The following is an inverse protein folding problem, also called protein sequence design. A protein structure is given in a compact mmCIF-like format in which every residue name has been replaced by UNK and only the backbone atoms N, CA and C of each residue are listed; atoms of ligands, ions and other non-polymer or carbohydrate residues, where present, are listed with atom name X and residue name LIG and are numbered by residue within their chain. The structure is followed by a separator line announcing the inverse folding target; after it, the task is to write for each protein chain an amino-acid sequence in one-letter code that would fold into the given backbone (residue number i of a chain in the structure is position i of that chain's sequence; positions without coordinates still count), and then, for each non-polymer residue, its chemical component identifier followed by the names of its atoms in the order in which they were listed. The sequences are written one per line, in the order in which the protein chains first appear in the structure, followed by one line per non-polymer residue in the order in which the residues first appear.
data_IF_421482205261
#
_entry.id   IF_421482205261
#
_cell.length_a   1.000
_cell.length_b   1.000
_cell.length_c   1.000
_cell.angle_alpha   90.00
_cell.angle_beta   90.00
_cell.angle_gamma   90.00
#
_symmetry.space_group_name_H-M   'P 1'
#
loop_
_entity.id
_entity.type
_entity.pdbx_description
1 polymer ?
#
# COMPACT_ATOMS: atom_id res chain seq x y z
N UNK A 1 -8.17 39.16 -14.23
CA UNK A 1 -8.10 39.14 -12.83
C UNK A 1 -6.21 38.61 -12.62
N UNK A 2 -5.62 39.69 -12.51
CA UNK A 2 -4.70 39.44 -12.26
C UNK A 2 -3.74 38.76 -10.73
N UNK A 3 -3.50 37.33 -11.06
CA UNK A 3 -3.20 36.45 -10.22
C UNK A 3 -1.86 37.36 -9.15
N UNK A 4 -2.61 37.82 -8.21
CA UNK A 4 -0.89 38.06 -7.42
C UNK A 4 -0.24 36.92 -6.80
N UNK A 5 0.64 37.17 -7.55
CA UNK A 5 2.39 35.74 -7.22
C UNK A 5 2.87 36.31 -5.90
N UNK A 6 2.57 35.46 -4.94
CA UNK A 6 2.95 35.66 -3.99
C UNK A 6 4.47 35.13 -4.00
N UNK A 7 5.58 35.32 -4.65
CA UNK A 7 7.11 35.34 -4.99
C UNK A 7 7.72 35.28 -3.35
N UNK A 8 8.01 34.58 -2.80
CA UNK A 8 8.80 34.79 -1.39
C UNK A 8 10.25 34.87 -2.09
N UNK A 9 10.51 35.05 -3.52
CA UNK A 9 12.01 34.43 -3.44
C UNK A 9 12.18 36.18 -3.79
N UNK A 10 14.14 35.88 -3.22
CA UNK A 10 14.43 36.95 -3.10
C UNK A 10 15.04 37.77 -4.38
N UNK A 11 14.91 36.50 -5.31
CA UNK A 11 14.97 37.18 -6.97
C UNK A 11 13.84 36.71 -7.88
N UNK A 12 13.53 37.66 -8.70
CA UNK A 12 11.73 37.51 -9.72
C UNK A 12 13.00 37.46 -10.58
N UNK A 13 13.00 36.07 -11.29
CA UNK A 13 13.08 35.89 -12.88
C UNK A 13 12.37 36.58 -13.89
N UNK A 14 12.37 37.68 -14.65
CA UNK A 14 11.03 38.30 -15.52
C UNK A 14 11.15 36.20 -16.73
N UNK A 15 10.17 36.26 -17.39
CA UNK A 15 9.75 35.63 -18.51
C UNK A 15 10.82 35.79 -19.66
N UNK A 16 11.24 35.13 -19.64
CA UNK A 16 12.55 34.95 -21.52
C UNK A 16 11.37 35.28 -22.54
N UNK A 17 11.93 36.81 -23.44
CA UNK A 17 11.34 36.77 -24.50
C UNK A 17 11.73 36.43 -25.84
N UNK A 18 11.73 35.67 -27.05
CA UNK A 18 12.84 35.95 -27.95
C UNK A 18 13.03 36.67 -28.57
N UNK A 19 13.06 38.49 -28.34
CA UNK A 19 14.13 39.37 -28.61
C UNK A 19 14.84 39.08 -27.57
N UNK A 20 14.91 38.70 -26.40
CA UNK A 20 16.31 39.00 -25.49
C UNK A 20 17.26 37.86 -25.41
N UNK A 21 16.98 37.30 -26.83
CA UNK A 21 17.94 35.99 -26.95
C UNK A 21 18.82 36.39 -28.02
N UNK A 22 20.39 36.90 -28.44
CA UNK A 22 20.87 37.13 -29.65
C UNK A 22 20.75 36.20 -30.46
N UNK A 23 20.06 36.51 -31.94
CA UNK A 23 20.27 35.67 -33.29
C UNK A 23 19.06 34.81 -32.99
N UNK A 24 17.81 34.66 -31.90
CA UNK A 24 16.95 34.06 -32.24
C UNK A 24 16.30 32.67 -31.74
N UNK A 25 18.20 31.92 -31.58
CA UNK A 25 17.55 30.57 -31.36
C UNK A 25 19.04 30.36 -30.05
N UNK A 26 18.65 29.81 -28.98
CA UNK A 26 20.01 29.04 -27.98
C UNK A 26 20.67 28.18 -27.81
N UNK A 27 19.72 27.17 -28.62
CA UNK A 27 20.11 25.59 -28.37
C UNK A 27 21.20 25.28 -30.42
N UNK A 28 22.51 25.43 -29.86
CA UNK A 28 23.04 25.11 -31.42
C UNK A 28 23.14 23.30 -31.52
N UNK A 29 23.29 22.36 -30.46
CA UNK A 29 22.97 21.16 -30.66
C UNK A 29 21.31 20.59 -30.32
N UNK A 30 21.31 19.60 -31.10
CA UNK A 30 19.74 19.02 -30.71
C UNK A 30 20.01 18.16 -29.60
N UNK A 31 18.94 18.56 -28.93
CA UNK A 31 18.73 17.57 -27.08
C UNK A 31 17.28 17.02 -27.21
N UNK A 32 17.66 15.85 -27.55
CA UNK A 32 16.10 14.76 -27.33
C UNK A 32 15.71 14.04 -26.12
N UNK A 33 14.69 14.12 -25.57
CA UNK A 33 14.16 13.46 -24.59
C UNK A 33 12.92 11.98 -25.58
N UNK A 34 12.86 10.93 -24.82
CA UNK A 34 11.96 10.23 -25.06
C UNK A 34 11.67 9.55 -23.37
N UNK A 35 10.30 8.97 -23.83
CA UNK A 35 9.66 8.26 -22.71
C UNK A 35 8.67 6.97 -23.57
N UNK A 36 8.55 6.17 -22.58
CA UNK A 36 7.69 4.77 -23.13
C UNK A 36 6.50 4.83 -22.46
N UNK A 37 5.17 4.72 -22.93
CA UNK A 37 4.29 5.02 -22.41
C UNK A 37 4.01 3.41 -22.63
N UNK A 38 2.82 2.88 -21.58
CA UNK A 38 1.92 1.55 -21.63
C UNK A 38 0.65 1.44 -22.97
N UNK A 39 0.52 0.33 -23.56
CA UNK A 39 -0.20 -0.01 -24.51
C UNK A 39 -1.41 0.26 -24.39
N UNK A 40 -1.69 0.07 -23.31
CA UNK A 40 -3.35 0.71 -23.00
C UNK A 40 -3.80 2.10 -23.74
N UNK A 41 -2.71 3.30 -23.28
CA UNK A 41 -2.62 4.54 -23.84
C UNK A 41 -2.37 5.16 -25.25
N UNK A 42 -2.10 4.16 -26.63
CA UNK A 42 -1.95 3.91 -27.58
C UNK A 42 -3.13 4.94 -28.05
N UNK A 43 -4.11 4.40 -28.39
CA UNK A 43 -5.44 4.33 -28.56
C UNK A 43 -5.57 6.47 -28.61
N UNK A 44 -5.44 6.69 -26.78
CA UNK A 44 -5.99 7.94 -26.53
C UNK A 44 -4.60 9.04 -27.07
N UNK A 45 -3.57 8.34 -26.76
CA UNK A 45 -1.99 9.11 -27.63
C UNK A 45 -2.30 9.65 -28.73
N UNK A 46 -2.65 8.28 -29.46
CA UNK A 46 -2.87 8.73 -31.16
C UNK A 46 -3.83 9.70 -31.77
N UNK A 47 -4.91 9.68 -30.74
CA UNK A 47 -5.99 10.81 -30.97
C UNK A 47 -5.48 12.16 -30.50
N UNK A 48 -4.77 12.45 -29.62
CA UNK A 48 -4.44 13.72 -29.40
C UNK A 48 -3.28 14.20 -29.74
N UNK A 49 -2.60 13.44 -30.17
CA UNK A 49 -1.08 13.79 -30.70
C UNK A 49 -1.50 15.22 -31.62
N UNK A 50 -2.00 15.57 -32.54
CA UNK A 50 -2.15 16.56 -33.09
C UNK A 50 -1.82 18.07 -32.37
N UNK A 51 -2.74 17.79 -31.61
CA UNK A 51 -2.62 18.81 -30.46
C UNK A 51 -1.37 18.92 -29.55
N UNK A 52 -1.20 17.73 -29.83
CA UNK A 52 0.27 17.96 -28.96
C UNK A 52 1.49 18.52 -29.64
N UNK A 53 1.68 17.93 -31.10
CA UNK A 53 2.25 18.79 -31.86
C UNK A 53 2.40 20.24 -32.02
N UNK A 54 1.11 20.79 -32.50
CA UNK A 54 0.82 22.41 -32.31
C UNK A 54 1.55 23.00 -31.01
N UNK A 55 0.91 22.62 -29.69
CA UNK A 55 1.59 22.69 -28.16
C UNK A 55 3.04 23.01 -28.46
N UNK A 56 3.34 22.05 -28.77
CA UNK A 56 5.41 22.00 -29.09
C UNK A 56 5.65 22.89 -29.88
N UNK A 57 5.07 22.80 -31.14
CA UNK A 57 5.73 23.99 -32.31
C UNK A 57 5.29 25.59 -31.17
N UNK A 58 4.59 26.16 -30.59
CA UNK A 58 4.45 27.00 -29.83
C UNK A 58 5.40 27.32 -29.27
N UNK A 59 6.29 26.74 -28.85
CA UNK A 59 7.56 26.25 -27.79
C UNK A 59 8.67 26.09 -28.66
N UNK A 60 8.48 25.62 -29.99
CA UNK A 60 9.74 26.22 -31.01
C UNK A 60 10.38 24.53 -31.00
N UNK A 61 9.84 23.38 -30.51
CA UNK A 61 10.20 22.14 -30.06
C UNK A 61 9.57 20.92 -30.70
N UNK A 62 10.02 19.67 -31.18
CA UNK A 62 9.56 18.79 -31.96
C UNK A 62 8.86 17.61 -31.16
N UNK A 63 7.79 17.32 -31.61
CA UNK A 63 7.50 16.03 -31.10
C UNK A 63 7.75 14.69 -31.75
N UNK A 64 7.79 13.45 -31.31
CA UNK A 64 7.87 12.62 -32.94
C UNK A 64 6.96 11.51 -31.91
N UNK A 65 6.17 10.39 -32.59
CA UNK A 65 5.76 9.41 -31.70
C UNK A 65 6.09 8.55 -32.45
N UNK A 66 6.36 7.52 -31.90
CA UNK A 66 6.99 5.93 -32.36
C UNK A 66 5.56 5.10 -31.68
N UNK A 67 4.86 4.61 -32.71
CA UNK A 67 4.06 3.66 -31.96
C UNK A 67 4.31 1.72 -31.93
N UNK A 68 5.62 1.73 -32.81
CA UNK A 68 6.31 0.15 -32.66
C UNK A 68 6.41 0.05 -31.58
N UNK A 69 7.26 1.10 -30.63
CA UNK A 69 8.08 1.22 -29.59
C UNK A 69 6.81 1.67 -28.92
N UNK A 70 5.67 2.30 -28.89
CA UNK A 70 5.17 2.80 -28.01
C UNK A 70 6.24 4.03 -26.62
N UNK A 71 6.53 4.68 -27.83
CA UNK A 71 7.48 5.91 -27.46
C UNK A 71 7.26 7.13 -27.55
N UNK A 72 7.31 7.97 -26.88
CA UNK A 72 6.95 9.46 -27.61
C UNK A 72 8.48 10.47 -26.93
N UNK A 73 8.88 11.20 -27.95
CA UNK A 73 9.97 11.41 -28.11
C UNK A 73 9.81 13.35 -28.51
N UNK A 74 10.73 14.17 -27.37
CA UNK A 74 10.59 15.41 -27.92
C UNK A 74 12.37 15.82 -28.01
N UNK A 75 12.47 16.79 -28.95
CA UNK A 75 13.85 17.31 -29.44
C UNK A 75 13.72 18.74 -29.97
N UNK A 76 14.79 19.28 -29.26
CA UNK A 76 14.91 20.98 -29.72
C UNK A 76 15.59 21.12 -31.22
N UNK A 77 14.86 21.86 -31.77
CA UNK A 77 15.25 23.03 -33.29
C UNK A 77 16.25 23.86 -32.69
N UNK A 78 16.78 24.45 -34.25
CA UNK A 78 17.48 25.29 -34.01
C UNK A 78 17.21 26.35 -33.99
N UNK A 79 15.53 26.52 -33.89
CA UNK A 79 14.56 27.50 -33.53
C UNK A 79 14.40 27.63 -32.16
N UNK A 80 14.87 26.72 -31.29
CA UNK A 80 14.53 26.95 -29.71
C UNK A 80 14.89 27.82 -29.11
N UNK A 81 13.98 29.03 -29.10
CA UNK A 81 14.68 29.89 -27.85
C UNK A 81 15.08 30.09 -26.54
N UNK A 82 14.52 29.33 -25.71
CA UNK A 82 14.18 29.35 -24.67
C UNK A 82 15.06 27.45 -24.34
N UNK A 83 16.43 27.74 -23.67
CA UNK A 83 16.95 26.72 -23.15
C UNK A 83 15.97 25.46 -22.30
N UNK A 84 15.13 26.38 -21.34
CA UNK A 84 14.86 25.37 -20.25
C UNK A 84 13.50 24.48 -21.06
N UNK A 85 12.56 25.42 -21.72
CA UNK A 85 11.30 24.37 -22.23
C UNK A 85 11.98 23.16 -23.02
N UNK A 86 13.00 22.41 -22.93
CA UNK A 86 13.03 21.38 -23.48
C UNK A 86 12.86 20.47 -22.33
N UNK A 87 13.21 20.88 -21.05
CA UNK A 87 12.80 20.48 -19.58
C UNK A 87 11.68 19.87 -19.48
N UNK A 88 11.03 21.29 -19.66
CA UNK A 88 9.44 21.22 -19.42
C UNK A 88 8.32 19.98 -20.04
N UNK A 89 9.13 20.03 -21.45
CA UNK A 89 8.64 19.43 -22.99
C UNK A 89 9.06 17.63 -22.36
N UNK A 90 9.95 17.34 -21.54
CA UNK A 90 10.28 16.15 -21.29
C UNK A 90 9.26 15.99 -20.03
N UNK A 91 9.22 16.64 -19.36
CA UNK A 91 8.40 16.38 -18.08
C UNK A 91 6.52 16.38 -18.27
N UNK A 92 6.22 17.29 -19.58
CA UNK A 92 5.09 17.09 -20.18
C UNK A 92 4.73 15.64 -21.00
N UNK A 93 5.57 14.54 -21.58
CA UNK A 93 5.60 13.58 -22.35
C UNK A 93 5.76 12.77 -21.31
N UNK A 94 6.36 12.84 -20.00
CA UNK A 94 6.53 12.00 -18.71
C UNK A 94 4.81 11.75 -18.37
N UNK A 95 4.00 13.21 -17.94
CA UNK A 95 2.64 13.60 -17.42
C UNK A 95 2.14 12.69 -18.47
N UNK A 96 1.68 12.56 -19.87
CA UNK A 96 1.37 12.12 -20.58
C UNK A 96 1.37 10.64 -20.94
N UNK A 97 2.45 10.43 -20.47
CA UNK A 97 2.77 8.64 -20.00
C UNK A 97 2.06 7.92 -18.75
N UNK A 98 1.61 9.22 -17.90
CA UNK A 98 0.93 8.94 -16.88
C UNK A 98 -0.58 9.12 -16.85
N UNK A 99 -0.73 8.96 -17.97
CA UNK A 99 -2.57 9.69 -18.52
C UNK A 99 -3.38 10.53 -17.32
N UNK A 100 -2.36 11.84 -17.59
CA UNK A 100 -2.36 12.57 -17.21
C UNK A 100 -3.39 13.39 -17.99
N UNK A 101 -4.74 14.28 -18.26
CA UNK A 101 -5.45 14.24 -19.22
C UNK A 101 -4.59 15.83 -19.74
N UNK A 102 -4.72 16.15 -21.59
CA UNK A 102 -3.79 16.98 -22.23
C UNK A 102 -4.09 18.55 -21.97
N UNK A 103 -5.52 18.76 -21.36
CA UNK A 103 -5.83 20.16 -20.65
C UNK A 103 -5.16 20.48 -19.68
N UNK A 104 -5.02 19.39 -18.96
CA UNK A 104 -3.80 19.23 -17.33
C UNK A 104 -2.54 19.80 -17.21
N UNK A 105 -2.18 18.53 -18.16
CA UNK A 105 -0.66 18.65 -19.04
C UNK A 105 -0.25 19.83 -19.41
N UNK A 106 -0.78 20.51 -20.14
CA UNK A 106 -0.55 21.58 -21.19
C UNK A 106 -0.02 22.72 -20.03
N UNK A 107 -0.46 22.89 -18.56
CA UNK A 107 -0.51 23.79 -17.90
C UNK A 107 1.20 23.76 -17.12
N UNK A 108 1.79 22.57 -17.63
CA UNK A 108 3.71 22.88 -17.18
C UNK A 108 4.35 23.76 -17.94
N UNK A 109 3.93 24.12 -18.85
CA UNK A 109 4.56 25.05 -19.54
C UNK A 109 4.58 26.32 -19.17
N UNK A 110 3.87 26.96 -17.83
CA UNK A 110 3.83 27.95 -16.92
C UNK A 110 4.18 27.67 -16.15
N UNK A 111 5.42 28.71 -15.78
CA UNK A 111 6.53 29.14 -15.09
C UNK A 111 6.48 28.69 -13.74
N UNK A 112 5.43 28.96 -12.58
CA UNK A 112 4.82 28.47 -11.27
C UNK A 112 4.27 26.96 -11.39
N UNK A 113 4.48 26.17 -12.42
CA UNK A 113 3.98 24.77 -11.96
C UNK A 113 4.77 23.62 -12.49
N UNK A 114 5.34 22.79 -12.02
CA UNK A 114 6.04 22.26 -11.72
C UNK A 114 5.49 20.73 -11.12
N UNK A 115 5.74 19.79 -12.04
CA UNK A 115 5.36 18.01 -11.88
C UNK A 115 6.34 17.16 -10.93
N UNK A 116 5.61 16.71 -10.35
CA UNK A 116 6.59 15.32 -9.74
C UNK A 116 6.16 13.88 -10.22
N UNK A 117 6.90 12.44 -9.67
CA UNK A 117 6.49 11.57 -10.50
C UNK A 117 6.39 10.46 -9.12
N UNK A 118 6.09 10.44 -8.07
CA UNK A 118 6.23 9.71 -7.07
C UNK A 118 5.86 8.46 -7.20
N UNK A 119 7.22 7.25 -7.17
CA UNK A 119 7.10 5.87 -7.36
C UNK A 119 6.67 5.30 -5.76
N UNK A 120 5.48 5.08 -5.75
CA UNK A 120 4.53 3.76 -4.00
C UNK A 120 4.84 2.44 -4.87
N UNK A 121 5.82 2.11 -5.75
CA UNK A 121 5.71 1.00 -5.59
C UNK A 121 6.57 0.04 -4.40
N UNK A 122 5.92 -0.47 -3.83
CA UNK A 122 6.66 -1.79 -2.15
C UNK A 122 6.99 -2.87 -2.97
N UNK A 123 9.13 -2.49 -2.72
CA UNK A 123 9.61 -3.97 -3.29
C UNK A 123 9.19 -5.00 -1.72
N UNK A 124 8.91 -6.13 -1.77
CA UNK A 124 8.77 -7.53 -1.17
C UNK A 124 7.35 -7.12 0.09
N UNK A 125 6.62 -5.90 -0.58
CA UNK A 125 4.97 -6.11 0.03
C UNK A 125 4.21 -7.38 -0.49
N UNK A 126 3.62 -7.62 0.52
CA UNK A 126 1.71 -8.13 0.03
C UNK A 126 1.44 -7.16 -1.21
N UNK A 127 0.28 -7.46 -2.17
CA UNK A 127 -0.21 -6.93 -3.03
C UNK A 127 -1.16 -6.75 -2.28
N UNK A 128 -2.14 -6.95 -1.68
CA UNK A 128 -3.04 -6.68 -0.86
C UNK A 128 -3.07 -5.62 -0.19
N UNK A 129 -1.56 -5.32 0.90
CA UNK A 129 -1.42 -4.34 1.87
C UNK A 129 -1.01 -2.57 0.70
N UNK A 130 -0.52 -3.37 -0.13
CA UNK A 130 -0.63 -2.39 -1.22
C UNK A 130 -1.52 -1.63 -1.58
N UNK A 131 -2.36 -2.59 -2.57
CA UNK A 131 -3.50 -1.59 -2.63
C UNK A 131 -4.36 -1.51 -1.91
N UNK A 132 -4.95 -1.82 -0.55
CA UNK A 132 -5.26 -1.40 0.85
C UNK A 132 -4.76 0.36 0.96
N UNK A 133 -3.19 0.32 0.44
CA UNK A 133 -2.54 1.80 1.07
C UNK A 133 -2.67 2.68 0.47
N UNK A 134 -2.68 2.39 -1.02
CA UNK A 134 -3.36 3.19 -2.61
C UNK A 134 -4.48 3.63 -2.28
N UNK A 135 -5.65 2.69 -2.37
CA UNK A 135 -6.75 2.63 -1.94
C UNK A 135 -7.42 4.32 -0.82
N UNK A 136 -6.59 3.99 0.33
CA UNK A 136 -6.55 4.74 1.73
C UNK A 136 -6.11 6.39 1.43
N UNK A 137 -4.92 6.49 0.41
CA UNK A 137 -4.64 7.65 -0.34
C UNK A 137 -5.83 8.15 -1.25
N UNK A 138 -6.76 7.37 -1.62
CA UNK A 138 -7.37 7.96 -2.51
C UNK A 138 -8.72 8.55 -2.00
N UNK A 139 -9.21 7.60 -0.60
CA UNK A 139 -10.18 7.80 -0.31
C UNK A 139 -11.20 7.21 0.12
N UNK A 140 -12.38 7.01 0.31
CA UNK A 140 -13.74 7.06 0.02
C UNK A 140 -14.52 8.43 -1.06
N UNK A 141 -14.73 7.58 -2.30
CA UNK A 141 -15.17 8.50 -2.88
C UNK A 141 -14.50 9.95 -3.52
N UNK A 142 -13.01 9.32 -3.66
CA UNK A 142 -11.74 10.11 -3.79
C UNK A 142 -11.95 11.43 -2.85
N UNK A 143 -12.34 11.54 -1.86
CA UNK A 143 -12.31 12.82 -0.93
C UNK A 143 -10.94 13.15 -0.33
N UNK A 144 -10.31 12.07 0.08
CA UNK A 144 -8.81 12.43 0.38
C UNK A 144 -8.30 12.64 -0.14
N UNK A 145 -8.21 12.36 -1.45
CA UNK A 145 -7.32 12.85 -2.91
C UNK A 145 -7.69 14.72 -3.41
N UNK A 146 -9.25 14.86 -3.48
CA UNK A 146 -9.60 15.88 -3.33
C UNK A 146 -9.47 17.06 -2.46
N UNK A 147 -9.18 17.05 -1.20
CA UNK A 147 -9.03 17.83 0.14
C UNK A 147 -7.35 17.61 -0.18
N UNK A 148 -6.73 17.00 -0.63
CA UNK A 148 -5.26 17.18 -0.71
C UNK A 148 -4.84 17.99 -1.77
N UNK A 149 -5.74 17.94 -3.01
CA UNK A 149 -5.56 19.21 -4.17
C UNK A 149 -5.94 20.29 -3.32
N UNK A 150 -7.21 20.76 -3.05
CA UNK A 150 -7.66 22.13 -2.43
C UNK A 150 -6.65 22.36 -1.55
N UNK A 151 -5.55 21.41 -0.70
CA UNK A 151 -4.97 22.20 0.78
C UNK A 151 -4.00 22.53 -0.68
N UNK A 152 -3.09 21.82 -1.24
CA UNK A 152 -1.73 21.83 -1.64
C UNK A 152 -2.13 22.85 -2.99
N UNK A 153 -2.99 23.04 -3.76
CA UNK A 153 -3.57 23.87 -5.00
C UNK A 153 -3.14 23.13 -5.83
N UNK A 154 -2.22 21.57 -5.66
CA UNK A 154 -1.86 20.32 -6.50
C UNK A 154 -2.63 19.66 -7.52
N UNK A 155 -3.05 19.31 -8.46
CA UNK A 155 -3.61 18.35 -9.12
C UNK A 155 -2.64 17.03 -9.04
N UNK A 156 -3.74 15.87 -8.27
CA UNK A 156 -3.59 14.93 -7.87
C UNK A 156 -3.37 13.35 -8.67
N UNK A 157 -2.97 12.35 -9.45
CA UNK A 157 -3.31 11.47 -10.02
C UNK A 157 -3.00 10.06 -9.64
N UNK A 158 -3.57 9.54 -8.85
CA UNK A 158 -2.89 8.28 -8.46
C UNK A 158 -3.34 7.06 -9.49
N UNK A 159 -2.40 6.31 -10.65
CA UNK A 159 -2.00 5.64 -11.02
C UNK A 159 -0.95 4.14 -11.25
N UNK A 160 -1.86 3.25 -10.74
CA UNK A 160 -1.16 2.04 -10.57
C UNK A 160 -0.46 1.99 -9.37
N UNK A 161 1.28 1.68 -9.50
CA UNK A 161 2.57 1.90 -8.46
C UNK A 161 2.69 3.59 -8.56
N UNK A 162 2.30 4.47 -9.08
CA UNK A 162 2.72 5.88 -9.26
C UNK A 162 1.99 6.79 -9.06
N UNK A 163 2.74 7.96 -8.42
CA UNK A 163 1.46 9.10 -8.54
C UNK A 163 2.12 10.14 -8.74
N UNK A 164 1.18 10.60 -10.21
CA UNK A 164 1.30 11.85 -10.54
C UNK A 164 1.21 13.61 -9.84
N UNK A 165 2.45 14.14 -9.78
CA UNK A 165 1.77 15.51 -9.48
C UNK A 165 1.82 16.55 -9.75
N UNK A 166 0.92 17.52 -9.92
CA UNK A 166 1.44 18.96 -10.95
C UNK A 166 0.97 19.92 -9.73
N UNK A 167 1.83 21.05 -9.78
CA UNK A 167 1.39 22.26 -9.17
C UNK A 167 2.74 23.28 -8.44
N UNK A 168 2.01 24.02 -6.92
CA UNK A 168 4.02 25.08 -7.21
C UNK A 168 4.82 23.83 -6.26
N UNK A 169 6.18 24.65 -6.35
CA UNK A 169 6.74 23.70 -5.71
C UNK A 169 6.91 22.78 -3.98
N UNK A 170 6.43 24.72 -3.49
CA UNK A 170 5.79 23.99 -2.14
C UNK A 170 4.57 22.83 -1.66
N UNK A 171 3.80 22.76 -2.88
CA UNK A 171 2.56 22.11 -2.74
C UNK A 171 3.02 20.68 -3.31
N UNK A 172 3.95 20.60 -3.96
CA UNK A 172 4.09 19.47 -4.83
C UNK A 172 5.43 18.59 -3.11
N UNK A 173 6.12 19.29 -2.84
CA UNK A 173 6.98 18.91 -1.82
C UNK A 173 6.04 18.52 -0.66
N UNK A 174 4.95 19.18 -0.42
CA UNK A 174 4.20 18.78 0.76
C UNK A 174 3.52 17.52 0.38
N UNK A 175 2.56 17.37 -0.92
CA UNK A 175 2.03 16.06 -1.25
C UNK A 175 3.17 15.12 -1.32
N UNK A 176 4.32 15.00 -1.91
CA UNK A 176 5.63 13.99 -1.59
C UNK A 176 5.58 13.03 -0.15
N UNK A 177 5.47 14.16 0.96
CA UNK A 177 5.80 13.34 1.76
C UNK A 177 5.19 13.09 2.71
N UNK A 178 3.38 13.36 2.25
CA UNK A 178 2.05 12.63 2.34
C UNK A 178 1.96 11.14 2.26
N UNK A 179 2.30 11.64 0.63
CA UNK A 179 2.41 10.20 -0.39
C UNK A 179 3.15 8.82 0.21
N UNK A 180 4.76 9.65 0.44
CA UNK A 180 5.27 8.64 1.16
C UNK A 180 5.24 7.98 2.84
N UNK A 181 4.73 8.88 3.26
CA UNK A 181 4.27 8.60 4.74
C UNK A 181 2.98 7.44 4.55
N UNK A 182 2.18 7.93 3.56
CA UNK A 182 0.99 7.16 3.68
C UNK A 182 1.04 5.52 3.10
N UNK A 183 2.38 5.05 2.23
CA UNK A 183 3.20 4.26 2.05
C UNK A 183 3.62 3.51 3.04
N UNK A 184 4.05 4.41 3.88
CA UNK A 184 4.92 4.41 5.33
C UNK A 184 4.03 3.72 6.68
N UNK A 185 2.55 3.42 6.60
CA UNK A 185 1.39 2.77 6.82
C UNK A 185 1.01 4.11 8.00
N UNK A 186 1.47 5.49 7.49
CA UNK A 186 0.66 6.78 8.19
C UNK A 186 -0.54 6.80 7.41
N UNK A 187 -1.56 7.00 8.38
CA UNK A 187 -2.93 7.79 7.41
C UNK A 187 -2.95 9.17 7.09
N UNK A 188 -3.17 9.00 5.43
CA UNK A 188 -3.24 10.55 4.76
C UNK A 188 -3.88 11.94 5.67
N UNK A 189 -4.84 11.45 6.68
CA UNK A 189 -5.31 11.94 7.59
C UNK A 189 -4.78 12.85 8.16
N UNK A 190 -4.02 12.55 8.87
CA UNK A 190 -2.71 13.14 9.80
C UNK A 190 -1.85 14.11 8.82
N UNK A 191 -1.18 14.04 7.88
CA UNK A 191 -0.98 14.99 6.89
C UNK A 191 -1.82 16.52 6.65
N UNK A 192 -3.04 15.85 6.19
CA UNK A 192 -4.44 16.92 5.96
C UNK A 192 -4.69 17.32 6.67
N UNK A 193 -4.43 17.01 8.02
CA UNK A 193 -4.89 17.77 9.17
C UNK A 193 -3.79 19.11 9.46
N UNK A 194 -2.08 18.40 9.51
CA UNK A 194 -1.18 19.17 9.71
C UNK A 194 -1.23 20.34 8.55
N UNK A 195 -1.53 20.19 7.29
CA UNK A 195 -1.99 21.22 6.01
C UNK A 195 -2.57 22.13 6.88
N UNK A 196 -3.86 21.91 7.29
CA UNK A 196 -5.45 22.37 7.51
C UNK A 196 -4.57 23.46 8.41
N UNK A 197 -3.76 22.47 9.76
CA UNK A 197 -3.19 23.79 10.73
C UNK A 197 -2.28 25.00 10.60
N UNK A 198 -1.25 24.58 9.70
CA UNK A 198 -0.84 24.95 8.50
C UNK A 198 -1.12 26.26 8.01
N UNK A 199 -2.33 26.33 7.57
CA UNK A 199 -2.61 26.73 6.69
C UNK A 199 -3.42 28.06 7.31
N UNK A 200 -4.10 28.00 8.38
CA UNK A 200 -4.71 28.44 8.97
C UNK A 200 -4.08 29.31 10.01
N UNK A 201 -2.69 28.96 10.61
CA UNK A 201 -1.46 29.79 11.22
C UNK A 201 -1.17 30.61 10.33
N UNK A 202 -0.71 30.08 9.06
CA UNK A 202 -0.18 31.23 7.82
C UNK A 202 -1.23 32.30 7.63
N UNK A 203 -2.26 32.48 8.09
CA UNK A 203 -3.09 33.73 8.02
C UNK A 203 -3.06 34.18 9.25
N UNK A 204 -2.42 34.47 10.05
CA UNK A 204 -2.27 35.14 11.33
C UNK A 204 -1.23 35.20 11.41
N UNK A 205 -1.01 36.81 11.34
CA UNK A 205 0.43 37.61 11.35
C UNK A 205 1.03 37.55 12.67
N UNK A 206 0.32 37.21 13.69
CA UNK A 206 1.04 37.60 15.18
C UNK A 206 1.86 36.26 15.49
N UNK A 207 1.75 34.90 14.41
CA UNK A 207 2.45 33.49 14.65
C UNK A 207 3.45 33.70 13.06
N UNK A 208 3.46 34.43 12.56
CA UNK A 208 4.63 34.04 11.06
C UNK A 208 5.85 34.05 11.75
N UNK A 209 6.79 34.66 12.95
CA UNK A 209 8.11 34.51 13.30
C UNK A 209 7.99 33.44 14.13
N UNK A 210 6.78 32.45 14.73
CA UNK A 210 6.99 31.79 15.68
C UNK A 210 7.22 30.25 15.00
N UNK A 211 7.50 29.54 15.97
CA UNK A 211 7.60 27.83 15.71
C UNK A 211 6.61 27.50 15.58
N UNK A 212 6.00 26.61 14.52
CA UNK A 212 4.86 25.94 15.09
C UNK A 212 4.20 24.59 15.16
N UNK A 213 5.66 23.93 15.83
CA UNK A 213 5.58 22.28 16.50
C UNK A 213 4.98 22.00 17.19
N UNK A 214 4.67 22.58 18.25
CA UNK A 214 4.19 23.12 19.55
C UNK A 214 2.54 22.80 18.79
N UNK A 215 1.62 23.27 17.78
CA UNK A 215 0.28 23.29 17.37
C UNK A 215 0.29 22.11 16.22
N UNK A 216 1.34 21.77 15.63
CA UNK A 216 1.44 20.72 14.65
C UNK A 216 1.30 19.29 15.89
N UNK A 217 0.06 18.45 15.21
CA UNK A 217 -0.23 16.86 15.60
C UNK A 217 0.97 16.13 14.99
N UNK A 218 2.01 15.96 15.63
CA UNK A 218 2.91 14.67 15.21
C UNK A 218 2.33 13.38 15.24
N UNK A 219 2.04 12.48 14.10
CA UNK A 219 1.83 11.07 14.57
C UNK A 219 2.90 9.99 15.53
N UNK A 220 2.66 9.61 16.60
CA UNK A 220 2.84 8.94 17.42
C UNK A 220 2.67 7.67 17.32
N UNK A 221 3.46 6.94 16.83
CA UNK A 221 3.64 5.43 17.05
C UNK A 221 3.80 4.77 18.18
N UNK A 222 2.06 4.25 18.53
CA UNK A 222 1.66 3.45 19.75
C UNK A 222 2.46 2.30 20.30
N UNK A 223 3.78 2.33 20.55
CA UNK A 223 4.30 1.17 20.99
C UNK A 223 3.54 0.22 21.65
N UNK A 224 2.88 -0.70 21.55
CA UNK A 224 2.36 -1.87 22.36
C UNK A 224 2.79 -1.85 23.89
N UNK A 225 2.20 -1.87 24.64
CA UNK A 225 2.43 -2.21 26.04
C UNK A 225 3.39 -3.60 25.94
N UNK A 226 5.34 -3.23 26.65
CA UNK A 226 6.02 -4.04 26.74
C UNK A 226 5.17 -5.71 27.49
N UNK A 227 4.11 -5.12 28.28
CA UNK A 227 3.55 -6.75 28.77
C UNK A 227 2.97 -7.49 27.67
N UNK A 228 2.14 -6.87 26.73
CA UNK A 228 0.94 -7.19 25.80
C UNK A 228 2.02 -7.76 24.44
N UNK A 229 3.21 -6.84 24.38
CA UNK A 229 4.14 -7.67 23.03
C UNK A 229 4.98 -8.83 23.80
N UNK A 230 5.63 -8.85 25.41
CA UNK A 230 5.64 -9.84 26.11
C UNK A 230 4.72 -11.53 25.67
N UNK A 231 4.01 -10.96 26.33
CA UNK A 231 2.15 -12.26 26.00
C UNK A 231 1.95 -12.75 24.25
N UNK A 232 2.34 -11.82 23.88
CA UNK A 232 1.90 -12.08 21.87
C UNK A 232 3.63 -13.23 21.82
N UNK A 233 4.54 -12.47 22.32
CA UNK A 233 5.96 -13.35 21.88
C UNK A 233 6.03 -14.51 22.92
N UNK A 234 5.98 -14.88 23.67
CA UNK A 234 5.66 -16.01 24.49
C UNK A 234 4.63 -17.09 23.78
N UNK A 235 2.99 -16.69 23.29
CA UNK A 235 2.16 -17.51 22.60
C UNK A 235 2.63 -17.69 21.29
N UNK A 236 3.55 -16.61 20.70
CA UNK A 236 3.72 -16.70 19.40
C UNK A 236 5.10 -17.97 19.08
N UNK A 237 5.86 -17.60 20.52
CA UNK A 237 7.00 -18.86 20.89
C UNK A 237 6.96 -20.30 21.41
N UNK A 238 5.39 -20.39 22.49
CA UNK A 238 4.63 -21.57 22.62
C UNK A 238 4.35 -22.09 21.13
N UNK A 239 3.35 -21.88 20.40
CA UNK A 239 2.98 -21.82 18.78
C UNK A 239 4.16 -22.70 18.10
N UNK A 240 5.02 -21.97 17.44
CA UNK A 240 6.28 -21.99 17.47
C UNK A 240 6.89 -23.27 17.99
N UNK A 241 7.10 -23.67 19.23
CA UNK A 241 7.77 -24.27 19.71
C UNK A 241 6.42 -25.97 20.02
N UNK A 242 5.36 -26.08 19.48
CA UNK A 242 4.65 -26.58 19.56
C UNK A 242 4.20 -27.20 18.04
N UNK A 243 4.29 -26.17 16.82
CA UNK A 243 4.94 -26.76 15.99
C UNK A 243 5.88 -27.12 15.51
N UNK A 244 7.18 -27.09 16.34
CA UNK A 244 8.54 -27.63 16.14
C UNK A 244 8.40 -29.13 16.72
N UNK A 245 7.77 -28.97 18.06
CA UNK A 245 7.48 -30.85 18.42
C UNK A 245 6.95 -31.00 17.69
N UNK A 246 5.30 -31.20 16.90
CA UNK A 246 4.88 -31.44 15.96
C UNK A 246 5.70 -31.95 14.79
N UNK A 247 6.87 -30.98 14.21
CA UNK A 247 7.45 -30.97 12.63
C UNK A 247 8.69 -32.24 13.27
N UNK A 248 9.35 -31.88 14.65
CA UNK A 248 10.79 -33.10 15.52
C UNK A 248 10.30 -34.24 15.25
N UNK A 249 8.99 -34.28 15.77
CA UNK A 249 8.06 -35.85 15.85
C UNK A 249 8.16 -36.22 14.25
N UNK A 250 8.07 -35.57 13.10
CA UNK A 250 7.57 -35.91 12.03
C UNK A 250 9.06 -35.84 11.27
N UNK A 251 9.96 -36.82 11.08
CA UNK A 251 11.18 -37.23 10.08
C UNK A 251 10.68 -36.83 8.85
N UNK A 252 11.29 -35.79 7.90
CA UNK A 252 10.16 -35.08 6.72
C UNK A 252 10.08 -36.34 5.80
N UNK A 253 9.75 -36.95 5.39
CA UNK A 253 9.39 -38.27 4.60
C UNK A 253 8.88 -37.50 3.65
N UNK A 254 9.80 -36.99 2.53
CA UNK A 254 9.91 -36.81 1.23
C UNK A 254 8.05 -37.25 0.20
N UNK A 255 7.84 -38.55 0.87
CA UNK A 255 6.65 -39.10 0.81
C UNK A 255 5.55 -38.65 1.49
N UNK A 256 4.26 -38.66 0.43
CA UNK A 256 3.47 -38.24 2.02
C UNK A 256 2.73 -39.90 2.53
N UNK A 257 2.17 -39.42 4.00
CA UNK A 257 1.49 -40.67 4.45
C UNK A 257 0.64 -41.27 3.63
N UNK A 258 0.68 -42.53 3.79
CA UNK A 258 -0.71 -43.67 3.04
C UNK A 258 -1.57 -42.73 3.22
N UNK A 259 -2.54 -43.15 2.59
CA UNK A 259 -4.41 -42.20 2.50
C UNK A 259 -4.94 -43.06 3.72
N UNK A 260 -5.60 -42.52 4.68
CA UNK A 260 -6.77 -43.74 5.81
C UNK A 260 -7.20 -44.99 4.55
N UNK A 261 -7.09 -46.11 5.14
CA UNK A 261 -8.10 -47.03 4.11
C UNK A 261 -9.50 -47.15 4.42
N UNK A 262 -10.27 -47.55 3.08
CA UNK A 262 -11.45 -47.08 3.35
C UNK A 262 -11.99 -48.51 4.32
N UNK A 263 -13.31 -47.87 4.52
CA UNK A 263 -13.94 -49.09 5.56
C UNK A 263 -14.18 -50.47 5.32
N UNK A 264 -14.48 -50.66 3.84
CA UNK A 264 -14.22 -51.91 3.11
C UNK A 264 -12.91 -52.39 2.72
N UNK A 265 -11.61 -51.92 2.74
CA UNK A 265 -10.68 -52.10 2.25
C UNK A 265 -10.17 -52.60 4.09
N UNK A 266 -10.41 -52.25 5.01
CA UNK A 266 -10.18 -52.57 6.29
C UNK A 266 -11.17 -54.12 6.65
N UNK A 267 -12.45 -54.04 6.29
CA UNK A 267 -12.87 -55.30 6.08
C UNK A 267 -12.17 -56.49 5.42
N UNK A 268 -11.54 -56.13 4.37
CA UNK A 268 -11.08 -57.06 3.06
C UNK A 268 -9.89 -57.55 3.66
N UNK A 269 -9.06 -56.97 4.43
CA UNK A 269 -7.87 -57.21 4.83
C UNK A 269 -7.77 -57.85 6.44
N UNK A 270 -8.98 -57.59 7.19
CA UNK A 270 -9.46 -58.30 8.09
C UNK A 270 -9.64 -59.45 7.87
N UNK A 271 -10.13 -59.84 6.39
CA UNK A 271 -11.27 -60.95 6.58
C UNK A 271 -12.36 -61.43 6.58
N UNK A 272 -12.52 -59.94 7.31
CA UNK A 272 -14.25 -60.14 7.51
C UNK A 272 -15.28 -60.15 6.80
N UNK A 273 -15.49 -59.30 5.27
CA UNK A 273 -15.60 -59.16 4.27
C UNK A 273 -16.03 -60.36 3.85
N UNK A 274 -14.75 -61.52 3.92
CA UNK A 274 -15.05 -62.27 2.98
C UNK A 274 -16.27 -63.76 3.48
N UNK A 275 -16.37 -63.72 5.47
CA UNK A 275 -17.00 -64.40 5.80
C UNK A 275 -18.92 -64.08 5.79
N UNK A 276 -19.15 -65.17 5.68
CA UNK A 276 -20.78 -65.31 5.14
C UNK A 276 -21.46 -64.85 6.59
N UNK A 277 -22.03 -64.17 6.84
CA UNK A 277 -23.32 -63.23 7.51
C UNK A 277 -23.15 -64.34 8.94
N UNK A 278 -23.58 -65.55 8.90
CA UNK A 278 -23.78 -66.97 9.81
C UNK A 278 -22.97 -67.39 10.37
N UNK A 279 -21.64 -66.90 9.71
CA UNK A 279 -20.38 -66.89 10.22
C UNK A 279 -19.27 -66.06 11.23
N UNK A 280 -20.14 -64.75 11.17
CA UNK A 280 -19.50 -63.92 11.33
C UNK A 280 -19.98 -63.48 13.29
N UNK A 281 -21.05 -64.05 13.72
CA UNK A 281 -22.00 -63.70 14.62
C UNK A 281 -21.36 -64.72 15.94
N UNK A 282 -20.79 -65.43 15.85
CA UNK A 282 -20.47 -66.50 16.83
C UNK A 282 -18.94 -66.52 17.18
N UNK A 283 -18.20 -66.03 16.15
CA UNK A 283 -16.79 -65.60 16.14
C UNK A 283 -16.84 -64.09 17.31
N UNK A 284 -17.77 -63.03 16.75
CA UNK A 284 -17.88 -62.06 17.92
C UNK A 284 -18.27 -62.28 18.77
N UNK A 285 -19.24 -63.19 19.39
CA UNK A 285 -19.60 -63.47 20.97
C UNK A 285 -18.46 -64.42 21.67
N UNK A 286 -17.55 -64.71 20.64
CA UNK A 286 -16.44 -65.98 21.34
C UNK A 286 -15.53 -64.88 22.08
N UNK A 287 -15.11 -63.78 20.85
CA UNK A 287 -14.10 -62.65 20.97
C UNK A 287 -14.64 -61.49 22.12
N UNK A 288 -16.31 -61.11 22.53
CA UNK A 288 -16.24 -60.58 23.63
C UNK A 288 -16.29 -61.19 25.02
N UNK A 289 -16.63 -62.72 25.03
CA UNK A 289 -16.41 -63.41 25.81
C UNK A 289 -15.13 -63.61 26.55
N UNK A 290 -14.19 -63.73 25.61
CA UNK A 290 -12.53 -63.40 25.96
C UNK A 290 -12.44 -62.55 27.06
N UNK A 291 -12.91 -60.74 26.04
CA UNK A 291 -12.63 -59.81 27.15
C UNK A 291 -12.90 -59.57 27.86
N UNK A 292 -14.51 -60.07 28.47
CA UNK A 292 -14.87 -60.10 29.64
C UNK A 292 -14.04 -60.80 30.76
N UNK A 293 -13.68 -61.53 30.32
CA UNK A 293 -12.86 -62.96 31.25
C UNK A 293 -11.25 -61.62 31.94
N UNK A 294 -10.93 -61.23 31.30
CA UNK A 294 -9.67 -60.60 31.37
C UNK A 294 -9.62 -58.65 31.85
N UNK A 295 -10.88 -58.43 32.35
CA UNK A 295 -11.42 -57.04 32.75
C UNK A 295 -11.70 -57.07 34.18
N UNK A 296 -11.06 -58.09 35.09
CA UNK A 296 -11.64 -58.02 37.07
C UNK A 296 -10.74 -56.90 37.20
N UNK A 297 -9.14 -56.45 37.16
CA UNK A 297 -8.26 -56.12 37.79
C UNK A 297 -8.13 -54.53 37.96
N UNK A 298 -9.17 -53.63 36.90
CA UNK A 298 -9.14 -52.48 36.91
C UNK A 298 -10.11 -51.85 37.63
N UNK A 299 -11.42 -52.39 38.16
CA UNK A 299 -12.64 -52.39 38.93
C UNK A 299 -11.68 -51.82 40.39
N UNK A 300 -10.87 -52.88 40.86
CA UNK A 300 -10.51 -52.55 42.28
C UNK A 300 -9.52 -51.62 43.15
N UNK A 301 -9.02 -50.62 42.26
CA UNK A 301 -7.90 -49.50 42.24
C UNK A 301 -9.05 -48.30 42.25
N UNK A 302 -10.11 -47.85 42.09
CA UNK A 302 -11.08 -46.51 42.34
C UNK A 302 -11.83 -46.27 43.57
N UNK A 303 -11.71 -47.64 44.02
CA UNK A 303 -12.40 -47.98 45.34
C UNK A 303 -11.82 -47.03 46.73
N UNK A 304 -10.25 -46.93 46.73
CA UNK A 304 -9.53 -46.45 47.77
C UNK A 304 -9.21 -45.15 48.02
N UNK A 305 -9.69 -44.12 46.98
CA UNK A 305 -9.32 -42.53 47.32
C UNK A 305 -10.68 -41.85 47.80
N UNK A 306 -11.29 -42.52 48.22
CA UNK A 306 -13.02 -41.91 48.42
C UNK A 306 -12.98 -41.33 50.46
N UNK A 307 -12.09 -41.60 50.86
CA UNK A 307 -12.18 -41.60 52.36
C UNK A 307 -10.98 -40.64 53.14
N UNK A 308 -11.45 -39.43 52.96
CA UNK A 308 -11.14 -38.87 53.61
C UNK A 308 -11.38 -37.09 53.71
N UNK A 309 -12.32 -36.75 54.66
CA UNK A 309 -13.12 -35.49 55.13
C UNK A 309 -12.21 -34.71 55.04
N UNK A 310 -12.80 -33.30 54.23
CA UNK A 310 -12.96 -32.35 54.18
C UNK A 310 -13.58 -31.38 55.32
N UNK A 311 -13.19 -30.67 55.98
CA UNK A 311 -13.73 -30.05 57.07
C UNK A 311 -13.99 -28.28 56.37
N UNK A 312 -15.45 -27.93 56.22
CA UNK A 312 -15.62 -26.63 56.07
C UNK A 312 -16.23 -25.92 57.05
N UNK A 313 -15.60 -24.95 57.14
CA UNK A 313 -15.82 -23.42 57.82
C UNK A 313 -16.71 -22.92 57.69
N UNK A 314 -17.86 -22.50 58.64
CA UNK A 314 -19.09 -21.81 58.39
C UNK A 314 -18.42 -20.08 58.56
N UNK A 315 -18.82 -19.60 57.61
CA UNK A 315 -19.12 -18.14 58.13
C UNK A 315 -20.05 -17.18 57.48
N UNK A 316 -20.93 -17.06 58.62
CA UNK A 316 -22.21 -16.28 58.56
C UNK A 316 -22.12 -15.09 57.98
N UNK A 317 -23.34 -14.26 56.73
CA UNK A 317 -23.49 -13.21 56.62
C UNK A 317 -24.84 -12.67 56.32
N UNK A 318 -25.40 -12.10 57.21
CA UNK A 318 -26.39 -11.15 57.36
C UNK A 318 -26.30 -9.90 57.12
N UNK A 319 -26.90 -9.26 55.94
CA UNK A 319 -27.50 -7.59 56.15
C UNK A 319 -27.71 -7.66 54.17
N UNK A 320 -29.47 -7.53 54.69
CA UNK A 320 -30.02 -6.59 55.07
C UNK A 320 -30.08 -5.75 53.60
N UNK A 321 -31.52 -5.50 52.86
CA UNK A 321 -32.28 -4.48 52.01
C UNK A 321 -32.48 -3.25 53.11
N UNK A 322 -32.01 -1.95 52.69
CA UNK A 322 -32.78 -0.75 52.61
C UNK A 322 -32.60 -0.22 51.23
#
# INVERSE_FOLDING_TARGET
MASTVNNNSKFVVPALKPEDVPGGACCVDETTFATLFPSYLESYIKSIWPAVEELLEQHQLVGRLDLMEGSMAVATTRRTWDPYAIVDARDFIKLLARNVPLAQAQKIFQTDITCDIINIGVKGGSVRRFVKRRDRLIGPKAQTLKALEILTGCYVLVQGKTVAVMGPVKGTQMVRSIVEDCMNNIHPIYGLKQLLIKRELSKREDMKHEDWSRFIPVYKKTQPNKEKQKAVRKMKKERMKDLKHKQAGKVKTIFPPAPPKRLEDIAMESGQAFLAPRQRRPKEELELQGAASVSPSASANTRNKGSSRSKTDATISNKVKV
#
